data_IF_384364345499
#
_entry.id   IF_384364345499
#
_cell.length_a   1.000
_cell.length_b   1.000
_cell.length_c   1.000
_cell.angle_alpha   90.00
_cell.angle_beta   90.00
_cell.angle_gamma   90.00
#
_symmetry.space_group_name_H-M   'P 1'
#
loop_
_entity.id
_entity.type
_entity.pdbx_description
1 polymer ?
#
# COMPACT_ATOMS: atom_id res chain seq x y z
N UNK A 1 -21.53 9.55 -2.20
CA UNK A 1 -21.11 8.87 -1.03
C UNK A 1 -19.52 8.33 -0.84
N UNK A 2 -19.45 7.37 -1.74
CA UNK A 2 -18.11 6.79 -2.43
C UNK A 2 -17.18 8.02 -2.44
N UNK A 3 -17.70 8.98 -3.54
CA UNK A 3 -17.14 9.99 -3.96
C UNK A 3 -16.01 10.89 -3.11
N UNK A 4 -17.39 11.19 -1.98
CA UNK A 4 -17.06 12.21 -1.33
C UNK A 4 -15.92 11.91 0.22
N UNK A 5 -16.30 10.39 0.54
CA UNK A 5 -15.28 10.05 1.08
C UNK A 5 -13.96 10.02 0.13
N UNK A 6 -13.67 9.67 -0.95
CA UNK A 6 -12.62 9.56 -1.53
C UNK A 6 -11.66 11.09 -1.74
N UNK A 7 -12.67 12.12 -2.01
CA UNK A 7 -12.28 12.99 -2.06
C UNK A 7 -12.04 13.80 -0.54
N UNK A 8 -12.00 13.35 0.33
CA UNK A 8 -12.15 13.63 2.02
C UNK A 8 -10.75 13.40 2.27
N UNK A 9 -10.59 11.89 1.71
CA UNK A 9 -9.28 11.51 1.90
C UNK A 9 -8.34 11.64 1.48
N UNK A 10 -8.72 12.28 0.07
CA UNK A 10 -7.44 13.09 -0.52
C UNK A 10 -6.66 14.40 -0.31
N UNK A 11 -8.23 15.45 0.04
CA UNK A 11 -8.16 16.30 0.33
C UNK A 11 -7.34 15.98 2.00
N UNK A 12 -7.44 15.55 2.65
CA UNK A 12 -6.49 15.04 4.30
C UNK A 12 -4.89 14.85 3.93
N UNK A 13 -4.59 14.22 2.75
CA UNK A 13 -3.38 13.30 2.63
C UNK A 13 -2.60 14.73 1.75
N UNK A 14 -3.63 15.74 0.76
CA UNK A 14 -2.68 16.63 0.41
C UNK A 14 -2.33 17.85 1.01
N UNK A 15 -3.51 18.36 2.36
CA UNK A 15 -3.44 19.51 3.76
C UNK A 15 -2.00 18.21 3.95
N UNK A 16 -2.01 17.84 4.67
CA UNK A 16 -1.13 16.84 5.69
C UNK A 16 0.41 17.17 4.62
N UNK A 17 0.45 16.55 3.25
CA UNK A 17 1.83 16.92 2.50
C UNK A 17 2.31 18.57 2.36
N UNK A 18 0.87 19.16 2.35
CA UNK A 18 1.52 20.75 2.00
C UNK A 18 2.44 21.34 3.45
N UNK A 19 1.23 21.07 4.39
CA UNK A 19 1.61 21.40 6.19
C UNK A 19 2.71 20.88 6.63
N UNK A 20 3.04 19.10 6.48
CA UNK A 20 4.21 18.86 7.25
C UNK A 20 5.48 18.62 6.34
N UNK A 21 5.35 18.70 5.00
CA UNK A 21 6.20 18.19 3.74
C UNK A 21 6.89 16.77 3.85
N UNK A 22 8.50 16.68 3.73
CA UNK A 22 8.62 15.55 3.93
C UNK A 22 7.93 14.77 4.92
N UNK A 23 8.20 15.23 6.20
CA UNK A 23 7.92 14.55 7.42
C UNK A 23 6.41 14.16 7.37
N UNK A 24 5.79 14.73 6.34
CA UNK A 24 4.22 13.83 5.72
C UNK A 24 4.06 12.86 5.02
N UNK A 25 5.07 13.05 4.20
CA UNK A 25 5.21 11.85 3.42
C UNK A 25 5.46 10.70 4.10
N UNK A 26 6.46 10.51 4.81
CA UNK A 26 7.15 9.45 5.84
C UNK A 26 6.00 9.15 6.62
N UNK A 27 5.12 9.95 7.48
CA UNK A 27 4.40 8.95 7.91
C UNK A 27 2.82 8.77 7.72
N UNK A 28 2.49 9.12 6.38
CA UNK A 28 1.66 8.58 5.75
C UNK A 28 1.98 7.22 4.75
N UNK A 29 2.99 7.48 4.50
CA UNK A 29 3.65 6.05 3.93
C UNK A 29 3.59 5.07 4.80
N UNK A 30 3.85 5.15 6.14
CA UNK A 30 4.15 4.39 7.19
C UNK A 30 2.95 3.82 7.60
N UNK A 31 1.41 4.93 8.04
CA UNK A 31 0.52 4.90 8.24
C UNK A 31 -0.33 3.92 6.70
N UNK A 32 0.12 3.58 5.35
CA UNK A 32 -0.20 2.28 4.64
C UNK A 32 0.18 1.07 4.50
N UNK A 33 2.07 1.15 5.02
CA UNK A 33 2.46 0.47 5.09
C UNK A 33 2.69 -0.70 6.48
N UNK A 34 1.50 0.03 7.67
CA UNK A 34 1.02 -0.29 8.85
C UNK A 34 -0.17 -1.00 9.04
N UNK A 35 -0.99 -1.62 7.39
CA UNK A 35 -1.87 -1.65 6.98
C UNK A 35 -3.29 -0.87 7.51
N UNK A 36 -3.11 0.81 7.48
CA UNK A 36 -4.04 1.38 7.54
C UNK A 36 -3.98 2.03 5.74
N UNK A 37 -5.70 2.08 5.57
CA UNK A 37 -6.25 2.25 4.06
C UNK A 37 -5.72 3.54 3.88
N UNK A 38 -4.61 4.04 3.61
CA UNK A 38 -3.86 5.53 2.73
C UNK A 38 -3.59 4.90 2.01
N UNK A 39 -3.79 5.63 0.66
CA UNK A 39 -3.54 4.94 -0.75
C UNK A 39 -2.09 5.77 -1.14
N UNK A 40 -1.00 4.53 -1.50
CA UNK A 40 0.13 5.43 -1.68
C UNK A 40 -0.12 6.02 -3.32
N UNK A 41 -0.90 5.49 -3.59
CA UNK A 41 -0.97 6.45 -4.89
C UNK A 41 -1.08 7.53 -5.10
N UNK A 42 -1.99 7.86 -4.42
CA UNK A 42 -2.46 9.63 -3.67
C UNK A 42 -0.81 10.13 -3.16
N UNK A 43 -0.49 9.45 -2.23
CA UNK A 43 0.32 10.31 -1.93
C UNK A 43 1.60 10.59 -2.36
N UNK A 44 2.14 9.62 -3.07
CA UNK A 44 3.39 9.34 -4.20
C UNK A 44 3.32 10.66 -5.46
N UNK A 45 2.15 10.55 -6.44
CA UNK A 45 2.23 11.25 -7.30
C UNK A 45 1.77 12.60 -6.53
N UNK A 46 1.02 12.59 -5.87
CA UNK A 46 0.55 14.62 -5.59
C UNK A 46 2.40 14.98 -4.87
N UNK A 47 2.85 13.65 -4.37
CA UNK A 47 4.53 14.50 -3.49
C UNK A 47 5.33 14.61 -5.02
N UNK A 48 4.78 13.99 -5.93
CA UNK A 48 5.39 14.10 -7.34
C UNK A 48 5.20 15.16 -8.54
N UNK A 49 3.67 16.04 -8.08
CA UNK A 49 3.54 17.22 -8.20
C UNK A 49 4.09 18.18 -7.79
N UNK A 50 4.18 18.34 -6.66
CA UNK A 50 5.15 19.11 -5.63
C UNK A 50 6.45 19.38 -6.07
N UNK A 51 6.97 18.17 -6.55
CA UNK A 51 9.02 18.24 -7.11
C UNK A 51 8.41 19.14 -8.48
N UNK A 52 7.38 19.03 -8.98
CA UNK A 52 7.07 19.10 -10.90
C UNK A 52 6.52 20.87 -10.33
N UNK A 53 6.05 21.68 -9.34
CA UNK A 53 6.41 22.58 -8.56
C UNK A 53 7.41 23.43 -7.77
N UNK A 54 8.27 22.92 -8.18
CA UNK A 54 9.59 23.31 -7.65
C UNK A 54 9.78 23.36 -6.25
N UNK A 55 8.86 22.86 -5.46
CA UNK A 55 8.88 22.65 -3.84
C UNK A 55 9.54 21.52 -3.34
N UNK A 56 9.79 20.37 -4.24
CA UNK A 56 10.03 19.25 -3.59
C UNK A 56 11.13 18.75 -4.53
N UNK A 57 12.29 17.86 -3.53
CA UNK A 57 13.54 17.25 -4.54
C UNK A 57 12.97 16.26 -4.50
N UNK A 58 12.59 15.63 -6.21
CA UNK A 58 12.48 13.83 -6.27
C UNK A 58 13.32 13.00 -5.73
N UNK A 59 14.24 12.93 -5.67
CA UNK A 59 15.10 12.07 -4.72
C UNK A 59 14.72 12.04 -3.10
N UNK A 60 14.78 13.25 -2.27
CA UNK A 60 13.83 12.80 -0.82
C UNK A 60 12.54 12.57 -0.98
N UNK A 61 11.78 12.88 -2.15
CA UNK A 61 10.51 12.24 -2.35
C UNK A 61 11.00 11.22 -1.80
N UNK A 62 11.13 10.13 -3.12
CA UNK A 62 11.45 8.68 -3.08
C UNK A 62 12.28 8.52 -1.83
N UNK A 63 13.29 9.30 -1.26
CA UNK A 63 13.69 8.71 -0.04
C UNK A 63 12.60 8.42 1.33
N UNK A 64 12.04 9.79 1.40
CA UNK A 64 10.71 9.72 2.31
C UNK A 64 9.62 8.68 2.15
N UNK A 65 9.57 8.54 1.23
CA UNK A 65 8.64 7.41 0.87
C UNK A 65 9.00 5.99 0.93
N UNK A 66 9.94 5.70 0.69
CA UNK A 66 11.09 4.53 0.34
C UNK A 66 10.97 3.94 2.86
N UNK A 67 11.75 5.28 3.22
CA UNK A 67 11.57 5.32 4.62
C UNK A 67 10.36 4.75 5.68
N UNK A 68 9.33 5.41 5.30
CA UNK A 68 7.96 5.62 5.48
C UNK A 68 7.42 4.19 5.65
N UNK A 69 7.52 3.67 4.30
CA UNK A 69 7.57 2.69 4.08
C UNK A 69 8.42 1.24 4.44
N UNK A 70 9.42 1.64 5.07
CA UNK A 70 9.96 0.80 5.73
C UNK A 70 9.76 0.60 7.22
N UNK A 71 9.67 1.81 7.77
CA UNK A 71 9.00 1.79 9.27
C UNK A 71 7.62 1.42 9.25
N UNK A 72 6.73 1.49 8.10
CA UNK A 72 4.92 1.11 8.84
C UNK A 72 5.15 -0.29 8.37
N UNK A 73 6.14 -1.05 7.80
CA UNK A 73 6.18 -2.34 7.78
C UNK A 73 7.21 -3.06 8.73
N UNK A 74 8.54 -2.22 9.73
CA UNK A 74 8.55 -2.90 10.73
C UNK A 74 7.41 -3.20 11.77
N UNK A 75 6.51 -2.16 11.76
CA UNK A 75 5.59 -2.25 12.74
C UNK A 75 4.43 -3.15 12.54
N UNK A 76 3.96 -3.33 10.65
CA UNK A 76 3.03 -4.95 10.52
C UNK A 76 3.93 -6.18 10.80
N UNK A 77 5.41 -6.15 10.63
CA UNK A 77 6.14 -7.22 10.97
C UNK A 77 6.51 -7.57 12.64
N UNK A 78 6.57 -6.23 13.66
CA UNK A 78 6.49 -6.80 14.68
C UNK A 78 4.74 -7.32 15.63
N UNK A 79 4.24 -6.70 14.85
CA UNK A 79 2.87 -6.99 15.04
C UNK A 79 2.36 -8.19 14.25
N UNK A 80 3.26 -9.02 13.37
CA UNK A 80 2.62 -10.06 13.40
C UNK A 80 3.52 -11.25 13.85
N UNK A 81 4.98 -10.96 14.31
CA UNK A 81 5.95 -11.37 15.01
C UNK A 81 5.58 -11.88 16.54
N UNK A 82 5.01 -10.76 17.26
CA UNK A 82 4.40 -11.28 19.04
C UNK A 82 3.27 -11.09 18.34
N UNK A 83 1.96 -11.32 17.95
CA UNK A 83 1.17 -11.45 17.69
C UNK A 83 0.43 -13.37 17.00
N UNK A 84 1.20 -13.19 16.24
CA UNK A 84 1.38 -14.54 15.95
C UNK A 84 -0.09 -15.05 15.17
N UNK A 85 -0.45 -16.42 14.59
CA UNK A 85 -1.63 -16.85 14.64
C UNK A 85 -3.14 -16.28 15.17
N UNK A 86 -2.63 -16.35 16.63
CA UNK A 86 -3.71 -16.06 17.35
C UNK A 86 -4.24 -14.73 17.10
N UNK A 87 -3.68 -13.40 16.99
CA UNK A 87 -3.65 -12.01 16.90
C UNK A 87 -4.56 -12.05 14.80
N UNK A 88 -3.98 -12.72 14.30
CA UNK A 88 -5.34 -13.43 13.08
C UNK A 88 -6.34 -13.77 13.20
N UNK A 89 -6.47 -14.89 13.95
CA UNK A 89 -7.75 -15.32 14.81
C UNK A 89 -8.76 -14.44 15.06
N UNK A 90 -7.99 -14.07 15.88
CA UNK A 90 -8.69 -12.79 16.51
C UNK A 90 -9.34 -11.71 15.73
N UNK A 91 -8.42 -11.18 15.48
CA UNK A 91 -8.44 -9.53 14.72
C UNK A 91 -8.53 -10.02 12.97
N UNK A 92 -7.94 -10.83 12.47
CA UNK A 92 -8.10 -10.88 10.79
C UNK A 92 -9.15 -10.25 10.24
N UNK A 93 -10.40 -10.56 10.73
CA UNK A 93 -11.82 -9.83 10.33
C UNK A 93 -11.59 -8.40 9.67
N UNK A 94 -11.27 -7.70 10.61
CA UNK A 94 -10.56 -6.24 10.81
C UNK A 94 -9.88 -5.76 9.47
N UNK A 95 -8.20 -6.84 9.45
CA UNK A 95 -7.28 -6.24 8.48
C UNK A 95 -7.50 -7.29 7.37
N UNK A 96 -8.73 -7.60 6.95
CA UNK A 96 -9.24 -8.38 5.84
C UNK A 96 -8.04 -9.45 5.12
N UNK A 97 -7.17 -10.27 6.46
CA UNK A 97 -6.23 -11.21 6.38
C UNK A 97 -7.36 -12.41 6.90
N UNK A 98 -7.40 -13.65 5.94
CA UNK A 98 -7.51 -14.95 6.71
C UNK A 98 -6.45 -15.52 6.85
N UNK A 99 -6.59 -16.60 7.58
CA UNK A 99 -5.36 -17.63 8.02
C UNK A 99 -5.30 -18.40 6.40
N UNK A 100 -6.40 -18.43 5.66
CA UNK A 100 -5.77 -18.99 3.95
C UNK A 100 -5.12 -18.30 3.62
N UNK A 101 -4.88 -16.86 3.60
CA UNK A 101 -4.12 -16.21 3.04
C UNK A 101 -2.87 -15.92 3.47
N UNK A 102 -2.33 -16.30 5.18
CA UNK A 102 -1.26 -17.08 5.78
C UNK A 102 -0.65 -17.95 5.32
N UNK A 103 -1.70 -19.39 4.88
CA UNK A 103 -1.05 -20.17 4.40
C UNK A 103 -0.67 -20.12 3.35
N UNK A 104 -1.18 -19.80 2.26
CA UNK A 104 -0.73 -19.04 1.18
C UNK A 104 0.79 -17.76 1.37
N UNK A 105 0.83 -17.23 2.10
CA UNK A 105 2.06 -16.75 2.23
C UNK A 105 3.30 -17.47 2.76
N UNK A 106 3.05 -18.03 3.72
CA UNK A 106 3.59 -19.35 4.40
C UNK A 106 4.31 -20.14 2.96
N UNK A 107 3.30 -20.65 2.00
CA UNK A 107 3.72 -21.90 1.07
C UNK A 107 4.57 -20.98 0.56
N UNK A 108 4.27 -19.59 -0.13
CA UNK A 108 5.02 -18.58 -0.89
C UNK A 108 6.78 -18.61 -0.34
N UNK A 109 6.98 -18.11 1.37
CA UNK A 109 8.33 -17.89 1.47
C UNK A 109 8.91 -19.47 1.45
N UNK A 110 8.46 -20.61 1.93
CA UNK A 110 8.84 -21.82 1.53
C UNK A 110 9.34 -21.82 0.15
N UNK A 111 8.70 -21.45 -0.94
CA UNK A 111 9.02 -22.15 -2.43
C UNK A 111 10.08 -21.01 -3.01
N UNK A 112 9.90 -19.62 -2.51
CA UNK A 112 10.50 -18.88 -2.98
C UNK A 112 11.96 -18.02 -1.89
N UNK A 113 11.53 -18.58 -0.89
CA UNK A 113 12.66 -17.61 0.14
C UNK A 113 12.69 -16.39 0.58
N UNK A 114 13.47 -15.44 0.95
CA UNK A 114 13.07 -14.51 1.30
C UNK A 114 12.99 -13.51 0.21
N UNK A 115 13.91 -13.95 -0.94
CA UNK A 115 13.41 -13.09 -1.64
C UNK A 115 11.82 -12.50 -2.23
N UNK A 116 10.90 -13.26 -2.10
CA UNK A 116 9.86 -13.23 -2.11
C UNK A 116 9.14 -11.57 -1.40
N UNK A 117 9.63 -11.43 -0.46
CA UNK A 117 9.18 -9.95 0.16
C UNK A 117 9.66 -8.89 -1.12
N UNK A 118 11.26 -8.84 -1.97
CA UNK A 118 11.64 -7.89 -3.05
C UNK A 118 10.38 -8.04 -3.98
N UNK A 119 9.63 -9.03 -4.57
CA UNK A 119 9.05 -8.56 -5.64
C UNK A 119 7.64 -8.57 -4.96
N UNK A 120 6.67 -9.35 -3.80
CA UNK A 120 6.14 -8.70 -3.67
C UNK A 120 5.57 -7.19 -2.87
N UNK A 121 6.50 -6.80 -2.82
CA UNK A 121 6.69 -4.90 -2.95
C UNK A 121 6.10 -4.38 -3.72
N UNK A 122 6.57 -5.11 -5.21
CA UNK A 122 6.86 -4.22 -6.47
C UNK A 122 4.61 -4.68 -6.91
N UNK A 123 3.77 -5.37 -6.12
CA UNK A 123 2.35 -5.64 -6.34
C UNK A 123 1.67 -5.10 -5.20
N UNK A 124 0.89 -3.84 -6.14
CA UNK A 124 -0.09 -2.72 -5.07
C UNK A 124 -0.71 -3.43 -3.82
N UNK A 125 -1.19 -4.80 -3.93
CA UNK A 125 -2.09 -5.40 -2.76
C UNK A 125 -0.70 -6.01 -1.63
N UNK A 126 -0.23 -7.17 -2.26
CA UNK A 126 0.21 -7.45 -1.69
C UNK A 126 1.37 -6.62 -0.57
N UNK A 127 2.04 -5.85 -1.37
CA UNK A 127 3.17 -5.11 -0.71
C UNK A 127 2.75 -4.53 0.96
N UNK A 128 1.11 -4.16 1.11
CA UNK A 128 1.08 -3.67 2.15
C UNK A 128 0.95 -4.84 3.22
N UNK A 129 0.32 -6.05 3.02
CA UNK A 129 -0.12 -7.13 3.53
C UNK A 129 1.61 -8.14 3.91
N UNK A 130 1.98 -8.49 3.24
CA UNK A 130 3.49 -9.21 3.39
C UNK A 130 4.19 -8.80 4.55
N UNK A 131 3.79 -7.72 5.24
CA UNK A 131 5.03 -7.54 6.60
C UNK A 131 4.22 -8.50 7.68
N UNK A 132 2.87 -8.95 7.68
CA UNK A 132 2.45 -9.61 8.66
C UNK A 132 2.70 -10.91 8.57
N UNK A 133 2.51 -11.46 7.42
CA UNK A 133 3.35 -13.16 7.34
C UNK A 133 4.86 -13.75 7.66
N UNK A 134 5.60 -12.28 7.19
CA UNK A 134 6.79 -12.12 7.61
C UNK A 134 7.08 -11.90 8.67
N UNK A 135 6.59 -11.25 9.53
CA UNK A 135 6.60 -11.43 11.42
C UNK A 135 6.47 -12.75 11.95
N UNK A 136 5.11 -13.40 11.18
CA UNK A 136 4.59 -14.28 11.68
C UNK A 136 5.46 -15.76 11.58
N UNK A 137 6.14 -15.88 10.21
CA UNK A 137 6.86 -16.86 9.78
C UNK A 137 8.47 -16.62 10.54
N UNK A 138 8.82 -15.86 11.14
CA UNK A 138 9.88 -15.23 11.74
C UNK A 138 11.23 -15.18 10.94
N UNK A 139 10.69 -14.18 9.73
CA UNK A 139 11.76 -13.95 9.05
C UNK A 139 13.12 -13.35 9.82
N UNK A 140 14.12 -12.95 9.59
CA UNK A 140 15.58 -12.87 9.95
C UNK A 140 15.16 -11.15 9.92
N UNK A 141 15.26 -10.30 11.04
CA UNK A 141 14.86 -8.95 11.00
C UNK A 141 15.16 -8.19 9.55
N UNK A 142 16.60 -8.57 9.47
CA UNK A 142 17.49 -7.69 9.02
C UNK A 142 17.51 -7.86 7.49
N UNK A 143 17.12 -9.28 7.11
CA UNK A 143 16.89 -9.55 5.37
C UNK A 143 15.35 -8.83 5.14
N UNK A 144 14.51 -9.17 6.08
CA UNK A 144 13.65 -8.22 6.22
C UNK A 144 13.84 -6.67 5.49
N UNK A 145 14.12 -6.16 6.78
CA UNK A 145 14.39 -4.62 6.19
C UNK A 145 15.10 -4.42 4.73
N UNK A 146 15.91 -5.13 4.62
CA UNK A 146 16.83 -5.06 3.11
C UNK A 146 15.60 -5.45 1.91
N UNK A 147 15.38 -6.03 2.13
CA UNK A 147 14.39 -6.67 0.97
C UNK A 147 12.73 -5.29 0.88
N UNK A 148 12.86 -5.16 1.89
CA UNK A 148 11.67 -4.05 2.14
C UNK A 148 12.07 -2.70 1.46
N UNK A 149 13.30 -2.37 2.21
CA UNK A 149 13.81 -0.65 1.47
C UNK A 149 13.96 -1.27 -0.03
N UNK A 150 14.47 -2.31 -0.29
CA UNK A 150 15.20 -2.06 -1.90
C UNK A 150 13.85 -2.59 -3.37
N UNK A 151 13.04 -3.28 -2.20
CA UNK A 151 11.81 -3.72 -2.68
C UNK A 151 10.13 -2.67 -3.26
N UNK A 152 10.32 -1.65 -2.20
CA UNK A 152 9.85 -0.29 -1.80
C UNK A 152 10.12 1.17 -2.95
N UNK A 153 11.69 0.96 -3.08
CA UNK A 153 12.14 1.84 -4.07
C UNK A 153 11.91 2.48 -5.45
N UNK A 154 11.78 0.94 -6.01
CA UNK A 154 11.27 1.08 -7.71
C UNK A 154 10.20 1.75 -7.63
N UNK A 155 8.80 1.51 -7.01
CA UNK A 155 7.69 1.74 -6.39
C UNK A 155 7.47 3.40 -6.09
N UNK A 156 8.26 3.34 -5.23
CA UNK A 156 8.22 4.80 -4.50
C UNK A 156 8.35 6.13 -5.68
N UNK A 157 9.66 5.19 -6.29
CA UNK A 157 10.24 6.04 -7.71
C UNK A 157 9.42 6.38 -8.82
N UNK A 158 8.33 5.05 -8.79
CA UNK A 158 7.56 4.86 -10.66
C UNK A 158 6.29 5.81 -10.09
N UNK A 159 5.93 6.21 -8.63
CA UNK A 159 4.71 6.75 -8.40
C UNK A 159 5.21 8.37 -8.39
N UNK A 160 5.92 8.35 -8.09
CA UNK A 160 6.85 10.01 -7.46
C UNK A 160 7.06 10.85 -9.09
N UNK A 161 8.16 9.47 -9.91
CA UNK A 161 7.80 10.24 -11.28
C UNK A 161 6.22 10.29 -11.90
N UNK A 162 5.84 9.21 -11.83
CA UNK A 162 4.19 9.84 -12.94
C UNK A 162 3.83 11.05 -11.78
N UNK A 163 3.75 11.52 -10.72
CA UNK A 163 3.11 12.84 -10.43
C UNK A 163 4.22 14.02 -10.75
N UNK A 164 5.27 13.35 -11.30
CA UNK A 164 6.20 15.09 -11.89
C UNK A 164 5.57 15.02 -13.53
N UNK A 165 5.45 13.86 -13.77
CA UNK A 165 5.69 13.43 -15.97
C UNK A 165 4.08 14.24 -15.68
N UNK A 166 2.65 14.54 -15.13
CA UNK A 166 1.36 14.53 -15.14
C UNK A 166 1.51 15.56 -14.48
N UNK A 167 3.05 16.28 -13.87
CA UNK A 167 3.23 17.79 -13.34
C UNK A 167 1.63 18.51 -14.26
N UNK A 168 2.44 18.66 -15.32
CA UNK A 168 1.34 19.76 -16.17
C UNK A 168 0.05 19.30 -16.68
N UNK A 169 -0.71 18.70 -16.46
CA UNK A 169 -1.85 18.15 -16.32
C UNK A 169 -2.36 17.54 -15.14
N UNK A 170 -2.32 17.92 -14.13
CA UNK A 170 -2.68 17.80 -12.78
C UNK A 170 -4.00 18.01 -12.40
N UNK A 171 -4.53 19.06 -12.69
CA UNK A 171 -5.86 19.43 -13.33
C UNK A 171 -6.99 18.79 -13.81
N UNK A 172 -6.37 18.10 -14.93
CA UNK A 172 -7.04 16.93 -15.75
C UNK A 172 -7.14 15.95 -14.92
N UNK A 173 -6.42 15.50 -14.58
CA UNK A 173 -6.12 14.36 -13.38
C UNK A 173 -7.07 13.70 -12.82
N UNK A 174 -8.13 15.22 -12.17
CA UNK A 174 -8.96 15.19 -11.28
C UNK A 174 -10.40 14.50 -12.17
N UNK A 175 -10.15 15.44 -13.75
CA UNK A 175 -11.46 14.46 -14.38
C UNK A 175 -10.86 13.02 -14.81
N UNK A 176 -10.15 12.70 -14.86
CA UNK A 176 -9.72 11.01 -14.85
C UNK A 176 -10.02 10.21 -13.85
N UNK A 177 -9.55 10.77 -13.15
CA UNK A 177 -9.67 9.96 -11.82
C UNK A 177 -11.28 10.23 -11.47
N UNK A 178 -12.61 11.03 -11.69
CA UNK A 178 -13.71 10.89 -11.67
C UNK A 178 -14.25 9.76 -12.49
N UNK A 179 -13.74 9.51 -13.80
CA UNK A 179 -13.96 8.68 -14.78
C UNK A 179 -13.37 7.06 -14.03
N UNK A 180 -12.63 7.08 -14.04
CA UNK A 180 -11.83 5.40 -13.37
C UNK A 180 -12.14 5.17 -11.47
N UNK A 181 -12.97 6.15 -11.54
CA UNK A 181 -14.01 5.87 -10.46
C UNK A 181 -15.28 5.14 -10.88
N UNK A 182 -15.95 5.06 -11.75
CA UNK A 182 -16.84 4.41 -12.81
C UNK A 182 -16.42 2.95 -13.58
N UNK A 183 -14.51 3.20 -13.36
CA UNK A 183 -14.02 1.76 -13.66
C UNK A 183 -13.57 1.22 -12.59
N UNK A 184 -13.30 1.05 -11.72
CA UNK A 184 -13.17 0.74 -10.37
C UNK A 184 -14.70 0.36 -9.44
N UNK A 185 -15.37 1.14 -9.35
CA UNK A 185 -17.02 0.89 -8.98
C UNK A 185 -17.35 -0.66 -10.01
N UNK A 186 -17.39 -0.72 -11.01
CA UNK A 186 -17.77 -1.70 -11.93
C UNK A 186 -16.87 -3.13 -11.62
N UNK A 187 -15.83 -2.75 -11.82
CA UNK A 187 -15.05 -3.89 -11.58
C UNK A 187 -14.88 -4.40 -9.86
N UNK A 188 -15.19 -3.63 -8.92
CA UNK A 188 -15.67 -4.10 -8.14
C UNK A 188 -17.16 -4.61 -7.77
N UNK A 189 -18.08 -4.09 -8.06
CA UNK A 189 -19.57 -4.79 -8.29
C UNK A 189 -19.21 -6.35 -8.99
N UNK A 190 -18.71 -6.48 -10.11
CA UNK A 190 -18.37 -7.12 -10.95
C UNK A 190 -17.66 -8.16 -10.39
N UNK A 191 -16.51 -7.87 -9.39
CA UNK A 191 -16.04 -9.02 -8.73
C UNK A 191 -16.71 -9.49 -7.61
N UNK A 192 -17.72 -8.59 -6.97
CA UNK A 192 -18.35 -9.20 -5.56
C UNK A 192 -19.58 -9.98 -6.34
N UNK A 193 -20.22 -9.44 -7.76
CA UNK A 193 -21.03 -10.26 -8.53
C UNK A 193 -20.90 -11.76 -8.85
N UNK A 194 -19.39 -11.84 -8.81
CA UNK A 194 -18.38 -13.19 -9.49
C UNK A 194 -18.48 -14.04 -8.38
N UNK A 195 -18.12 -13.58 -6.80
CA UNK A 195 -17.77 -14.25 -5.55
C UNK A 195 -19.28 -14.47 -5.08
N UNK A 196 -20.92 -13.82 -5.31
CA UNK A 196 -21.61 -14.24 -4.89
C UNK A 196 -22.28 -15.33 -5.74
N UNK A 197 -21.80 -15.20 -7.32
CA UNK A 197 -22.01 -16.22 -8.24
C UNK A 197 -21.52 -17.89 -7.45
N UNK A 198 -20.39 -17.41 -7.75
CA UNK A 198 -19.57 -18.87 -6.90
C UNK A 198 -19.97 -18.99 -5.17
N UNK A 199 -20.23 -18.27 -4.72
CA UNK A 199 -20.65 -18.99 -3.50
C UNK A 199 -22.23 -19.57 -3.29
N UNK A 200 -22.70 -19.18 -4.39
CA UNK A 200 -24.25 -19.90 -4.60
C UNK A 200 -24.15 -21.06 -5.39
N UNK A 201 -23.24 -21.32 -6.08
CA UNK A 201 -23.48 -22.05 -6.85
C UNK A 201 -22.43 -23.53 -5.91
N UNK A 202 -21.70 -23.30 -4.84
CA UNK A 202 -21.25 -24.37 -3.89
C UNK A 202 -22.06 -24.59 -3.19
N UNK A 203 -23.20 -23.57 -2.86
CA UNK A 203 -24.54 -24.67 -2.15
C UNK A 203 -25.60 -25.29 -2.48
N UNK A 204 -25.11 -25.77 -3.82
CA UNK A 204 -26.15 -26.74 -4.38
C UNK A 204 -25.08 -28.08 -4.63
#
# INVERSE_FOLDING_TARGET
MISSFFLTVSSLIINGISFLGYPGIIFLMALESACIPVPSEIIMPFSGYLVFSGQFSLWWVVICGTVGNLLGSIIAYFVGFYGGRALIEKYGKYIFISEHDLDLAQKWFEKYGDFSIFFSRMLPVVRTFISLPAGISRMPFWKFCFYTLFGSLPWSFGLAWAGVVMGENWSNLEFYFQKFDWLIITLIVLGIAFWLYRKLKHKK
#
